data_IF_013677752945
#
_entry.id   IF_013677752945
#
_cell.length_a   1.000
_cell.length_b   1.000
_cell.length_c   1.000
_cell.angle_alpha   90.00
_cell.angle_beta   90.00
_cell.angle_gamma   90.00
#
_symmetry.space_group_name_H-M   'P 1'
#
loop_
_entity.id
_entity.type
_entity.pdbx_description
1 polymer ?
#
# COMPACT_ATOMS: atom_id res chain seq x y z
N UNK A 1 18.49 28.74 -2.35
CA UNK A 1 18.27 29.00 -3.92
C UNK A 1 16.71 28.51 -4.18
N UNK A 2 16.25 29.65 -4.65
CA UNK A 2 14.89 29.34 -5.63
C UNK A 2 14.90 28.71 -6.55
N UNK A 3 13.50 27.98 -7.20
CA UNK A 3 13.92 26.73 -8.33
C UNK A 3 13.30 27.82 -9.35
N UNK A 4 13.99 27.77 -10.57
CA UNK A 4 13.01 28.90 -11.81
C UNK A 4 12.27 27.62 -12.19
N UNK A 5 11.12 28.36 -13.00
CA UNK A 5 9.77 28.07 -13.88
C UNK A 5 10.38 26.63 -14.54
N UNK A 6 11.72 26.73 -14.89
CA UNK A 6 12.38 25.38 -16.10
C UNK A 6 12.44 24.33 -14.82
N UNK A 7 12.89 24.75 -13.77
CA UNK A 7 13.48 23.55 -13.06
C UNK A 7 12.15 23.18 -12.31
N UNK A 8 10.84 23.68 -11.99
CA UNK A 8 9.88 23.19 -11.49
C UNK A 8 9.30 22.25 -13.02
N UNK A 9 8.87 23.13 -14.05
CA UNK A 9 7.98 22.09 -15.14
C UNK A 9 9.11 20.89 -15.44
N UNK A 10 10.29 20.64 -15.19
CA UNK A 10 11.51 19.31 -15.25
C UNK A 10 10.92 18.55 -14.41
N UNK A 11 10.65 18.83 -13.38
CA UNK A 11 10.49 18.02 -11.75
C UNK A 11 9.26 17.45 -11.92
N UNK A 12 7.75 18.25 -12.56
CA UNK A 12 6.51 17.72 -12.69
C UNK A 12 6.52 16.83 -13.40
N UNK A 13 7.32 17.00 -14.67
CA UNK A 13 6.98 15.89 -15.80
C UNK A 13 7.02 14.44 -15.37
N UNK A 14 5.80 13.79 -15.52
CA UNK A 14 5.49 12.57 -15.58
C UNK A 14 6.29 11.27 -16.28
N UNK A 15 6.84 10.45 -15.77
CA UNK A 15 7.82 9.31 -16.63
C UNK A 15 7.33 8.42 -16.22
N UNK A 16 6.82 7.43 -17.43
CA UNK A 16 6.58 6.19 -17.31
C UNK A 16 8.15 5.21 -16.33
N UNK A 17 8.65 5.31 -18.01
CA UNK A 17 9.74 4.84 -17.59
C UNK A 17 10.42 5.21 -15.92
N UNK A 18 10.21 5.87 -15.44
CA UNK A 18 10.40 6.23 -13.75
C UNK A 18 9.51 5.49 -12.42
N UNK A 19 8.15 5.39 -12.99
CA UNK A 19 7.10 4.46 -12.72
C UNK A 19 7.83 2.96 -12.61
N UNK A 20 7.78 2.66 -14.08
CA UNK A 20 8.02 1.14 -13.94
C UNK A 20 9.23 0.66 -13.40
N UNK A 21 10.45 1.97 -13.48
CA UNK A 21 11.69 1.25 -12.60
C UNK A 21 11.68 1.27 -11.03
N UNK A 22 11.16 2.13 -10.53
CA UNK A 22 10.25 2.00 -9.22
C UNK A 22 9.99 0.54 -8.57
N UNK A 23 8.91 0.35 -9.54
CA UNK A 23 7.75 -0.52 -8.93
C UNK A 23 8.75 -1.70 -9.26
N UNK A 24 9.13 -2.22 -10.74
CA UNK A 24 10.21 -3.60 -11.10
C UNK A 24 11.26 -3.69 -10.21
N UNK A 25 12.02 -2.67 -9.53
CA UNK A 25 13.23 -2.27 -8.74
C UNK A 25 12.56 -2.85 -7.58
N UNK A 26 11.63 -2.55 -7.02
CA UNK A 26 10.94 -3.16 -6.03
C UNK A 26 10.70 -5.02 -5.83
N UNK A 27 10.46 -5.15 -6.76
CA UNK A 27 9.97 -6.34 -6.84
C UNK A 27 11.46 -7.44 -7.25
N UNK A 28 12.51 -6.90 -7.75
CA UNK A 28 14.06 -7.46 -7.76
C UNK A 28 14.06 -7.14 -6.72
N UNK A 29 14.13 -6.27 -5.69
CA UNK A 29 15.01 -6.50 -4.57
C UNK A 29 13.96 -7.61 -3.13
N UNK A 30 12.62 -7.83 -3.54
CA UNK A 30 12.25 -8.76 -2.78
C UNK A 30 12.81 -10.27 -3.30
N UNK A 31 13.21 -10.39 -4.60
CA UNK A 31 13.48 -11.41 -5.77
C UNK A 31 14.73 -11.55 -5.18
N UNK A 32 15.42 -10.83 -4.91
CA UNK A 32 17.18 -10.97 -4.37
C UNK A 32 16.96 -11.32 -3.36
N UNK A 33 16.35 -10.74 -2.19
CA UNK A 33 16.40 -11.00 -0.54
C UNK A 33 15.50 -12.55 -1.10
N UNK A 34 15.06 -13.18 -1.18
CA UNK A 34 14.52 -14.38 -1.64
C UNK A 34 15.41 -15.32 -1.85
N UNK A 35 15.95 -15.09 -2.89
CA UNK A 35 17.14 -16.11 -3.57
C UNK A 35 18.40 -15.71 -2.41
N UNK A 36 18.94 -14.82 -1.75
CA UNK A 36 19.53 -14.67 -1.01
C UNK A 36 19.75 -15.31 0.41
N UNK A 37 18.49 -15.64 0.81
CA UNK A 37 18.24 -15.75 2.45
C UNK A 37 17.92 -17.82 2.06
N UNK A 38 17.61 -18.19 1.06
CA UNK A 38 17.44 -19.24 0.29
C UNK A 38 18.77 -20.04 0.39
N UNK A 39 19.71 -19.44 0.06
CA UNK A 39 21.13 -19.34 -0.46
C UNK A 39 21.89 -19.32 1.13
N UNK A 40 21.42 -18.55 1.81
CA UNK A 40 22.19 -18.30 3.47
C UNK A 40 21.21 -18.12 4.50
N UNK A 41 20.65 -19.43 5.17
CA UNK A 41 19.66 -18.84 5.76
C UNK A 41 19.77 -18.03 6.87
N UNK A 42 20.77 -17.45 7.53
CA UNK A 42 21.45 -16.44 8.15
C UNK A 42 20.63 -15.25 7.84
N UNK A 43 20.77 -15.17 6.68
CA UNK A 43 20.16 -13.79 6.35
C UNK A 43 18.39 -13.41 5.97
N UNK A 44 18.11 -14.38 6.56
CA UNK A 44 16.23 -14.63 6.37
C UNK A 44 16.13 -13.40 7.14
N UNK A 45 16.51 -12.97 8.14
CA UNK A 45 15.83 -12.31 9.50
C UNK A 45 15.98 -10.72 8.86
N UNK A 46 17.22 -10.36 8.18
CA UNK A 46 16.95 -9.12 7.35
C UNK A 46 16.41 -9.11 5.99
N UNK A 47 16.04 -10.32 5.20
CA UNK A 47 15.09 -10.31 3.93
C UNK A 47 13.94 -10.10 4.67
N UNK A 48 13.44 -10.76 5.86
CA UNK A 48 11.93 -10.19 6.20
C UNK A 48 11.89 -8.47 5.79
N UNK A 49 13.00 -7.97 6.63
CA UNK A 49 12.47 -6.54 7.18
C UNK A 49 13.19 -6.32 5.60
N UNK A 50 13.31 -6.37 5.13
CA UNK A 50 13.98 -5.95 3.20
C UNK A 50 12.41 -6.11 2.44
N UNK A 51 11.44 -7.28 2.35
CA UNK A 51 10.17 -7.29 2.40
C UNK A 51 9.59 -6.70 2.69
N UNK A 52 9.81 -6.45 4.12
CA UNK A 52 8.34 -5.75 4.67
C UNK A 52 8.34 -4.33 3.87
N UNK A 53 9.88 -3.62 4.27
CA UNK A 53 10.36 -2.22 3.56
C UNK A 53 9.68 -2.10 1.72
N UNK A 54 10.27 -3.02 1.34
CA UNK A 54 9.38 -3.17 -0.14
C UNK A 54 7.74 -3.22 -0.20
N UNK A 55 7.22 -4.34 0.06
CA UNK A 55 6.07 -4.09 0.42
C UNK A 55 5.40 -2.44 0.53
N UNK A 56 5.99 -2.10 1.75
CA UNK A 56 5.50 -0.74 2.57
C UNK A 56 5.43 0.31 0.88
N UNK A 57 6.85 0.26 0.23
CA UNK A 57 7.28 1.04 -0.95
C UNK A 57 6.43 0.30 -2.05
N UNK A 58 5.40 -0.53 -2.35
CA UNK A 58 4.73 -0.95 -2.89
C UNK A 58 3.38 -0.03 -2.74
N UNK A 59 2.97 -0.08 -1.50
CA UNK A 59 2.20 0.92 -0.97
C UNK A 59 1.91 2.51 -1.49
N UNK A 60 3.10 3.04 -1.26
CA UNK A 60 3.13 4.62 -1.61
C UNK A 60 3.74 4.22 -2.92
N UNK A 61 3.42 3.29 -3.45
CA UNK A 61 3.31 3.22 -5.07
C UNK A 61 1.86 3.23 -5.59
N UNK A 62 1.21 3.07 -5.35
CA UNK A 62 0.04 2.63 -5.17
C UNK A 62 -0.61 4.48 -5.06
N UNK A 63 0.07 4.90 -3.96
CA UNK A 63 -0.57 6.03 -3.76
C UNK A 63 -0.51 7.55 -4.88
N UNK A 64 0.89 7.05 -5.50
CA UNK A 64 1.54 7.61 -6.77
C UNK A 64 0.49 7.52 -7.71
N UNK A 65 0.43 5.99 -8.13
CA UNK A 65 -1.10 6.08 -8.77
C UNK A 65 -2.21 6.51 -8.43
N UNK A 66 -2.89 6.42 -7.55
CA UNK A 66 -4.04 7.20 -6.56
C UNK A 66 -3.71 8.82 -7.43
N UNK A 67 -2.81 9.25 -7.68
CA UNK A 67 -2.16 10.66 -7.92
C UNK A 67 -1.65 10.66 -9.70
N UNK A 68 -1.84 10.12 -10.45
CA UNK A 68 -1.48 9.52 -11.49
C UNK A 68 -0.34 9.58 -11.89
N UNK A 69 0.61 9.90 -11.29
CA UNK A 69 1.91 9.98 -11.22
C UNK A 69 2.68 8.65 -12.01
N UNK A 70 2.57 7.25 -11.69
CA UNK A 70 3.22 6.53 -12.56
C UNK A 70 3.76 6.67 -14.05
N UNK A 71 2.28 7.17 -14.90
CA UNK A 71 2.71 7.63 -16.16
C UNK A 71 1.66 8.58 -16.87
N UNK A 72 1.80 9.13 -18.19
CA UNK A 72 1.38 10.25 -18.69
C UNK A 72 -0.14 9.42 -18.94
N UNK A 73 -0.08 8.15 -18.92
CA UNK A 73 -1.46 7.71 -19.47
C UNK A 73 -2.74 6.95 -18.59
N UNK A 74 -3.64 7.34 -18.40
CA UNK A 74 -4.04 7.32 -16.87
C UNK A 74 -4.47 5.43 -17.04
N UNK A 75 -4.80 5.26 -18.41
CA UNK A 75 -4.77 3.72 -18.29
C UNK A 75 -3.68 2.55 -18.29
N UNK A 76 -2.69 3.29 -18.56
CA UNK A 76 -1.21 2.46 -17.82
C UNK A 76 -1.07 2.77 -16.20
N UNK A 77 -1.10 4.00 -15.45
CA UNK A 77 -0.81 4.47 -14.37
C UNK A 77 -1.74 3.09 -13.58
N UNK A 78 -3.48 3.21 -14.06
CA UNK A 78 -4.07 2.37 -13.28
C UNK A 78 -3.76 0.63 -13.22
N UNK A 79 -3.48 0.37 -14.63
CA UNK A 79 -2.92 -0.73 -15.11
C UNK A 79 -1.76 -1.32 -14.01
N UNK A 80 -0.22 -0.15 -14.33
CA UNK A 80 0.93 -0.55 -13.03
C UNK A 80 0.51 -0.25 -11.54
N UNK A 81 -0.34 0.60 -11.29
CA UNK A 81 -0.61 1.02 -9.92
C UNK A 81 -1.34 -0.25 -9.35
N UNK A 82 -2.54 -1.19 -10.18
CA UNK A 82 -3.67 -2.48 -9.60
C UNK A 82 -3.04 -3.48 -9.53
N UNK A 83 -2.50 -3.49 -10.36
CA UNK A 83 -1.32 -5.49 -10.73
C UNK A 83 -0.34 -5.40 -9.88
N UNK A 84 0.48 -4.82 -10.17
CA UNK A 84 1.93 -4.90 -9.86
C UNK A 84 2.49 -3.98 -8.33
N UNK A 85 1.15 -3.40 -7.99
CA UNK A 85 1.20 -2.84 -6.46
C UNK A 85 -0.04 -3.02 -5.46
N UNK A 86 -1.13 -2.15 -5.92
CA UNK A 86 -2.35 -2.49 -5.04
C UNK A 86 -3.03 -4.17 -4.90
N UNK A 87 -3.01 -5.11 -5.66
CA UNK A 87 -3.80 -6.11 -5.63
C UNK A 87 -2.50 -7.35 -4.83
N UNK A 88 -1.35 -7.19 -5.45
CA UNK A 88 -0.46 -8.04 -4.07
C UNK A 88 -0.16 -7.77 -3.19
N UNK A 89 -0.13 -6.44 -2.75
CA UNK A 89 -0.55 -5.87 -1.62
C UNK A 89 -1.72 -5.85 -0.36
N UNK A 90 -2.88 -6.25 -1.02
CA UNK A 90 -4.36 -6.13 -0.39
C UNK A 90 -4.92 -4.87 -0.50
N UNK A 91 -4.75 -3.84 -1.75
CA UNK A 91 -4.84 -2.70 -1.26
C UNK A 91 -6.03 -2.36 -2.67
N UNK A 92 -7.19 -1.84 -2.36
CA UNK A 92 -8.10 -1.21 -3.73
C UNK A 92 -7.83 -0.17 -3.72
N UNK A 93 -7.41 -0.35 -4.96
CA UNK A 93 -7.25 1.11 -5.98
C UNK A 93 -7.97 1.71 -5.67
N UNK A 94 -9.41 0.96 -5.77
CA UNK A 94 -10.51 2.39 -6.02
C UNK A 94 -10.85 2.71 -5.50
N UNK A 95 -11.11 1.84 -4.05
CA UNK A 95 -11.65 2.67 -3.06
C UNK A 95 -10.61 3.19 -1.88
N UNK A 96 -9.35 2.91 -2.07
CA UNK A 96 -8.26 4.23 -1.88
C UNK A 96 -8.19 5.51 -2.53
N UNK A 97 -8.28 5.76 -3.50
CA UNK A 97 -8.46 6.64 -4.65
C UNK A 97 -9.54 7.67 -4.38
N UNK A 98 -10.81 6.77 -3.95
CA UNK A 98 -11.65 8.00 -3.48
C UNK A 98 -11.69 8.36 -2.27
N UNK A 99 -11.43 8.11 -1.06
CA UNK A 99 -10.87 7.80 0.39
C UNK A 99 -9.93 8.85 0.30
N UNK A 100 -8.82 8.93 -0.40
CA UNK A 100 -7.43 9.92 -0.84
C UNK A 100 -7.61 11.21 -0.83
N UNK A 101 -8.37 10.91 -2.24
CA UNK A 101 -8.80 12.08 -2.82
C UNK A 101 -9.61 13.24 -2.22
N UNK A 102 -10.61 12.11 -1.09
CA UNK A 102 -11.24 13.19 0.05
C UNK A 102 -10.36 13.31 1.00
N UNK A 103 -9.77 13.08 1.80
CA UNK A 103 -8.43 13.54 2.69
C UNK A 103 -7.84 14.71 2.20
N UNK A 104 -7.38 14.40 0.79
CA UNK A 104 -6.28 15.76 0.49
C UNK A 104 -7.81 17.08 0.21
N UNK A 105 -8.83 16.66 0.26
CA UNK A 105 -9.95 17.66 -0.01
C UNK A 105 -10.32 18.65 1.17
N UNK A 106 -10.29 17.51 2.56
CA UNK A 106 -11.43 17.57 3.52
C UNK A 106 -9.71 17.65 4.51
N UNK A 107 -8.75 17.57 4.60
CA UNK A 107 -7.39 17.50 5.91
C UNK A 107 -7.91 18.90 6.52
N UNK A 108 -7.38 18.13 7.87
CA UNK A 108 -7.73 19.37 8.89
C UNK A 108 -9.62 19.57 9.47
N UNK A 109 -10.33 19.07 8.75
CA UNK A 109 -11.96 18.78 9.09
C UNK A 109 -12.20 18.26 9.34
N UNK A 110 -13.39 18.08 9.78
CA UNK A 110 -14.51 16.92 10.64
C UNK A 110 -14.78 15.96 9.48
N UNK A 111 -14.77 16.36 7.93
CA UNK A 111 -15.49 15.40 7.40
C UNK A 111 -13.80 14.81 6.44
N UNK A 112 -12.74 15.25 6.96
CA UNK A 112 -11.69 14.36 6.73
C UNK A 112 -11.36 12.47 7.35
N UNK A 113 -11.58 11.76 6.30
CA UNK A 113 -11.97 10.10 6.81
C UNK A 113 -10.88 10.14 7.26
N UNK A 114 -9.24 10.47 7.32
CA UNK A 114 -7.88 10.24 7.64
C UNK A 114 -7.70 11.29 9.39
N UNK A 115 -8.77 12.11 9.65
CA UNK A 115 -8.76 12.54 10.66
C UNK A 115 -8.25 11.60 11.94
N UNK A 116 -9.00 10.50 12.06
CA UNK A 116 -8.85 10.17 13.22
C UNK A 116 -7.17 9.19 13.50
N UNK A 117 -6.55 9.43 12.26
CA UNK A 117 -4.97 9.12 12.28
C UNK A 117 -3.96 10.07 13.33
N UNK A 118 -5.09 11.41 13.41
CA UNK A 118 -3.81 12.69 13.80
C UNK A 118 -4.54 13.50 14.69
N UNK A 119 -6.26 13.38 15.16
CA UNK A 119 -6.59 13.95 15.61
C UNK A 119 -6.06 14.24 17.48
N UNK A 120 -5.33 13.44 17.66
CA UNK A 120 -4.80 12.62 18.91
C UNK A 120 -3.87 13.13 19.43
N UNK A 121 -2.84 13.69 18.08
CA UNK A 121 -1.38 15.09 18.30
C UNK A 121 -1.52 15.56 19.05
N UNK A 122 -0.66 16.15 19.95
CA UNK A 122 0.63 15.24 19.70
C UNK A 122 0.48 14.12 21.40
N UNK A 123 1.44 12.95 21.17
CA UNK A 123 1.16 11.79 22.10
C UNK A 123 2.40 11.97 23.06
N UNK A 124 2.21 11.92 24.22
CA UNK A 124 3.59 11.42 25.22
C UNK A 124 4.47 10.60 24.39
N UNK A 125 5.28 10.24 24.74
CA UNK A 125 6.30 9.39 23.86
C UNK A 125 6.12 8.03 24.27
N UNK A 126 5.80 7.96 25.29
CA UNK A 126 5.03 6.40 26.15
C UNK A 126 3.68 6.12 25.15
N UNK A 127 2.64 6.45 24.94
CA UNK A 127 1.99 6.32 24.11
C UNK A 127 2.11 6.23 22.75
N UNK A 128 2.79 6.71 22.26
CA UNK A 128 3.43 6.79 21.11
C UNK A 128 4.15 5.43 20.80
N UNK A 129 5.23 4.78 21.35
CA UNK A 129 6.09 3.90 21.22
C UNK A 129 5.03 2.38 21.74
N UNK A 130 3.79 2.89 22.50
CA UNK A 130 3.04 1.69 22.92
C UNK A 130 2.25 1.74 21.57
N UNK A 131 1.74 2.57 20.38
CA UNK A 131 0.62 2.43 19.47
C UNK A 131 1.73 1.67 18.76
N UNK A 132 3.11 2.03 18.25
CA UNK A 132 3.68 1.73 17.62
C UNK A 132 4.42 0.19 17.94
N UNK A 133 4.42 -0.25 18.79
CA UNK A 133 5.03 -1.31 19.30
C UNK A 133 3.08 -2.78 19.20
N UNK A 134 2.42 -2.18 19.17
CA UNK A 134 1.07 -2.80 19.68
C UNK A 134 0.18 -3.47 18.25
N UNK A 135 0.81 -3.05 17.40
CA UNK A 135 0.45 -3.61 15.80
C UNK A 135 -0.60 -2.88 15.28
N UNK A 136 -1.16 -1.42 15.80
CA UNK A 136 -1.99 -0.43 15.69
C UNK A 136 -1.67 -0.36 13.94
N UNK A 137 -1.16 -0.45 13.32
CA UNK A 137 -0.30 -0.21 12.38
C UNK A 137 -1.09 -1.42 11.61
N UNK A 138 -0.84 -2.84 12.05
CA UNK A 138 -1.34 -4.04 11.70
C UNK A 138 -2.82 -3.49 11.39
N UNK A 139 -3.01 -3.82 12.63
CA UNK A 139 -4.97 -3.74 12.84
C UNK A 139 -5.46 -2.24 11.86
N UNK A 140 -4.86 -1.75 11.66
CA UNK A 140 -5.35 -0.18 10.40
C UNK A 140 -5.18 -0.91 9.77
N UNK A 141 -4.76 -1.77 8.91
CA UNK A 141 -4.43 -2.33 7.71
C UNK A 141 -5.72 -3.64 7.34
N UNK A 142 -5.87 -4.24 8.20
CA UNK A 142 -6.87 -5.11 8.69
C UNK A 142 -8.26 -4.91 8.45
N UNK A 143 -8.14 -3.42 9.48
CA UNK A 143 -9.43 -2.90 9.49
C UNK A 143 -9.90 -1.75 8.35
N UNK A 144 -8.47 -1.09 7.22
CA UNK A 144 -8.84 -0.38 5.99
C UNK A 144 -9.27 -1.41 4.99
N UNK A 145 -9.05 -3.24 5.37
CA UNK A 145 -9.55 -3.90 4.54
C UNK A 145 -11.25 -4.37 4.69
N UNK A 146 -11.35 -4.53 5.97
CA UNK A 146 -12.53 -5.18 6.70
C UNK A 146 -13.42 -3.10 6.76
N UNK A 147 -14.96 -3.50 6.14
CA UNK A 147 -15.74 -2.18 6.05
C UNK A 147 -15.28 -1.15 7.24
N UNK A 148 -14.52 -0.49 6.90
CA UNK A 148 -14.03 0.91 7.68
C UNK A 148 -15.15 1.58 7.91
N UNK A 149 -16.41 1.79 7.28
CA UNK A 149 -17.44 2.45 7.72
C UNK A 149 -18.30 2.23 8.58
N UNK A 150 -18.26 1.02 9.05
CA UNK A 150 -18.50 -0.09 9.98
C UNK A 150 -17.93 0.42 11.13
N UNK A 151 -16.50 0.26 11.23
CA UNK A 151 -15.72 0.57 12.35
C UNK A 151 -16.38 1.92 12.98
N UNK A 152 -16.32 2.62 11.41
CA UNK A 152 -16.30 4.31 12.23
C UNK A 152 -17.56 4.66 12.95
N UNK A 153 -18.91 3.75 12.22
CA UNK A 153 -19.79 3.95 12.96
C UNK A 153 -19.95 3.72 14.32
N UNK A 154 -19.48 2.27 14.51
CA UNK A 154 -19.05 1.93 16.15
C UNK A 154 -18.41 2.97 16.76
N UNK A 155 -17.39 3.21 16.55
CA UNK A 155 -16.54 4.45 17.11
C UNK A 155 -17.53 5.52 17.51
N UNK A 156 -18.18 5.64 16.89
CA UNK A 156 -19.29 7.24 16.91
C UNK A 156 -18.25 8.11 15.81
N UNK A 157 -17.58 7.84 14.81
CA UNK A 157 -16.99 9.02 14.35
C UNK A 157 -17.39 9.08 12.94
N UNK A 158 -17.27 10.39 12.28
CA UNK A 158 -18.11 10.60 11.14
C UNK A 158 -17.96 9.14 9.58
N UNK A 159 -18.95 8.89 9.39
CA UNK A 159 -18.99 8.46 8.20
C UNK A 159 -19.26 8.72 7.17
N UNK A 160 -18.29 8.82 5.85
CA UNK A 160 -18.22 9.52 4.76
C UNK A 160 -19.90 8.86 4.01
N UNK A 161 -19.98 10.04 3.09
CA UNK A 161 -21.32 9.69 2.16
C UNK A 161 -20.41 8.27 1.69
N UNK A 162 -21.40 7.32 1.08
CA UNK A 162 -21.30 5.90 0.40
C UNK A 162 -20.91 6.44 -0.81
N UNK A 163 -19.48 6.78 -1.00
CA UNK A 163 -18.45 7.19 -2.76
C UNK A 163 -18.84 5.54 -2.84
N UNK A 164 -19.73 5.55 -3.86
CA UNK A 164 -19.85 4.06 -4.30
C UNK A 164 -18.32 4.53 -5.53
N UNK A 165 -17.50 3.85 -5.18
CA UNK A 165 -16.45 3.83 -6.70
C UNK A 165 -16.57 3.21 -7.84
N UNK A 166 -17.30 3.96 -8.84
CA UNK A 166 -17.87 3.19 -10.39
C UNK A 166 -17.14 1.81 -10.55
N UNK A 167 -16.01 1.68 -9.98
CA UNK A 167 -15.14 0.73 -10.65
C UNK A 167 -14.87 -0.21 -9.08
N UNK A 168 -15.15 -1.56 -9.58
CA UNK A 168 -14.70 -2.66 -8.44
C UNK A 168 -13.52 -3.79 -8.47
N UNK A 169 -12.25 -3.24 -7.95
CA UNK A 169 -10.81 -4.41 -7.87
C UNK A 169 -11.63 -5.68 -7.77
N UNK A 170 -12.98 -6.06 -7.31
CA UNK A 170 -13.04 -7.45 -6.70
C UNK A 170 -12.86 -8.70 -7.55
N UNK A 171 -13.45 -8.54 -8.74
CA UNK A 171 -13.26 -9.24 -9.97
C UNK A 171 -11.60 -9.71 -10.13
N UNK A 172 -10.48 -8.57 -10.16
CA UNK A 172 -9.40 -8.31 -10.35
C UNK A 172 -8.83 -9.38 -9.25
N UNK A 173 -9.05 -8.97 -8.29
CA UNK A 173 -8.96 -9.33 -6.67
C UNK A 173 -8.79 -11.31 -7.08
N UNK A 174 -10.28 -11.28 -7.31
CA UNK A 174 -10.35 -12.82 -7.28
C UNK A 174 -9.84 -13.63 -8.25
N UNK A 175 -8.99 -13.05 -9.15
CA UNK A 175 -8.60 -13.85 -10.55
C UNK A 175 -7.13 -13.82 -9.68
N UNK A 176 -6.63 -13.28 -9.33
CA UNK A 176 -5.56 -13.00 -8.97
C UNK A 176 -4.96 -13.91 -7.77
N UNK A 177 -5.78 -13.90 -7.25
CA UNK A 177 -5.84 -14.58 -5.64
C UNK A 177 -5.94 -16.54 -5.86
N UNK A 178 -6.79 -16.25 -6.90
CA UNK A 178 -6.98 -17.84 -7.81
C UNK A 178 -5.49 -18.37 -7.99
N UNK A 179 -4.92 -17.40 -8.98
CA UNK A 179 -3.84 -17.96 -9.41
C UNK A 179 -2.62 -18.22 -8.35
N UNK A 180 -3.02 -17.71 -7.47
CA UNK A 180 -1.67 -17.85 -6.42
C UNK A 180 -1.89 -18.67 -5.70
N UNK A 181 -3.16 -19.30 -4.81
CA UNK A 181 -3.69 -20.50 -4.99
C UNK A 181 -3.32 -21.66 -5.53
N UNK A 182 -3.61 -21.61 -6.89
CA UNK A 182 -3.20 -23.07 -7.75
C UNK A 182 -1.75 -22.67 -7.70
N UNK A 183 -0.94 -21.72 -8.01
CA UNK A 183 0.87 -21.58 -8.28
C UNK A 183 1.41 -22.11 -6.72
N UNK A 184 0.62 -21.86 -5.24
CA UNK A 184 1.00 -22.06 -4.50
C UNK A 184 1.02 -23.97 -4.26
N UNK A 185 -0.23 -24.13 -4.66
CA UNK A 185 -1.23 -25.66 -4.23
C UNK A 185 -0.03 -26.39 -5.17
N UNK A 186 0.13 -26.00 -6.73
CA UNK A 186 0.78 -26.88 -7.65
C UNK A 186 2.29 -26.87 -7.23
N UNK A 187 3.17 -26.36 -6.59
CA UNK A 187 4.46 -25.97 -6.67
C UNK A 187 4.73 -26.43 -4.86
N UNK A 188 3.71 -26.64 -3.96
CA UNK A 188 3.45 -27.06 -3.07
C UNK A 188 4.58 -25.97 -1.81
N UNK A 189 4.58 -24.52 -2.72
CA UNK A 189 4.76 -23.12 -1.45
C UNK A 189 4.31 -22.42 -0.88
N UNK A 190 3.58 -23.09 -0.15
CA UNK A 190 3.07 -22.42 1.22
C UNK A 190 3.99 -21.87 2.47
N UNK A 191 4.80 -22.59 2.52
CA UNK A 191 5.76 -22.28 3.32
C UNK A 191 6.54 -21.05 2.85
N UNK A 192 6.83 -20.88 2.16
CA UNK A 192 7.69 -20.12 1.31
C UNK A 192 6.82 -18.59 1.46
N UNK A 193 5.85 -18.66 0.82
CA UNK A 193 4.42 -17.75 1.44
C UNK A 193 4.21 -17.01 2.63
N UNK A 194 4.04 -17.94 3.21
CA UNK A 194 3.51 -17.59 4.48
C UNK A 194 5.52 -16.86 5.39
N UNK A 195 6.59 -17.28 4.82
CA UNK A 195 7.28 -17.13 5.46
C UNK A 195 8.08 -15.09 4.75
N UNK A 196 7.83 -15.66 3.72
CA UNK A 196 8.55 -14.62 2.84
C UNK A 196 7.37 -13.11 2.42
N UNK A 197 5.80 -13.64 2.53
CA UNK A 197 5.26 -12.70 2.10
C UNK A 197 4.17 -12.48 3.03
N UNK A 198 3.89 -13.23 3.78
CA UNK A 198 2.62 -12.97 5.19
C UNK A 198 3.46 -12.06 6.28
N UNK A 199 4.55 -12.72 6.95
CA UNK A 199 5.47 -12.48 7.66
C UNK A 199 6.20 -11.07 7.85
N UNK A 200 6.56 -10.70 6.59
CA UNK A 200 6.97 -9.44 6.18
C UNK A 200 5.56 -8.76 5.99
N UNK A 201 4.81 -8.72 5.40
CA UNK A 201 3.36 -7.84 5.44
C UNK A 201 3.02 -7.80 6.85
N UNK A 202 3.07 -8.65 7.48
CA UNK A 202 2.44 -7.99 9.22
C UNK A 202 3.36 -7.50 10.19
N UNK A 203 4.85 -6.92 9.47
CA UNK A 203 5.57 -5.99 9.65
C UNK A 203 5.32 -4.84 8.86
N UNK A 204 4.43 -4.41 7.95
CA UNK A 204 4.85 -3.28 7.42
C UNK A 204 3.45 -2.13 8.23
#
# INVERSE_FOLDING_TARGET
MILSAADINRLEKISTLRGVVSILGSWLVIAGAITLSAQFSWLYPLAVLVIANRIMALGLLVHEGIHQLLSPSLRLNDLLARYLCAIPTVISLSKWRVRHLIHHRFVGTSADYDAYLYTYFPLPIGRFLKQLLSGQIFLGHLLYFTDLDRVLKLKGLPTAPALKSKESDAVSFLLFYVVVVVVLSVFGWWMEFLLFWILPYLLC
#
